data_IF_476961297050
#
_entry.id   IF_476961297050
#
_cell.length_a   1.000
_cell.length_b   1.000
_cell.length_c   1.000
_cell.angle_alpha   90.00
_cell.angle_beta   90.00
_cell.angle_gamma   90.00
#
_symmetry.space_group_name_H-M   'P 1'
#
loop_
_entity.id
_entity.type
_entity.pdbx_description
1 polymer ?
#
# COMPACT_ATOMS: atom_id res chain seq x y z
N UNK A 1 22.60 -7.37 -3.77
CA UNK A 1 22.57 -6.18 -3.31
C UNK A 1 21.70 -6.58 -1.99
N UNK A 2 21.64 -7.64 -1.60
CA UNK A 2 20.39 -7.97 -0.01
C UNK A 2 19.45 -7.52 -0.50
N UNK A 3 18.38 -6.84 -1.47
CA UNK A 3 17.35 -6.51 -1.08
C UNK A 3 15.75 -7.58 -1.32
N UNK A 4 15.70 -7.73 -0.04
CA UNK A 4 13.98 -8.51 -0.43
C UNK A 4 13.09 -7.98 -0.23
N UNK A 5 12.70 -6.44 0.15
CA UNK A 5 11.34 -6.11 -0.41
C UNK A 5 11.20 -5.24 -1.76
N UNK A 6 9.93 -5.76 -2.27
CA UNK A 6 10.32 -4.96 -3.41
C UNK A 6 8.33 -4.81 -3.79
N UNK A 7 7.96 -3.97 -4.37
CA UNK A 7 6.89 -3.19 -4.72
C UNK A 7 6.57 -3.38 -5.96
N UNK A 8 5.35 -3.35 -6.68
CA UNK A 8 4.90 -3.76 -7.69
C UNK A 8 3.32 -3.01 -7.96
N UNK A 9 3.71 -2.03 -9.23
CA UNK A 9 1.74 -1.74 -9.69
C UNK A 9 0.75 -2.12 -9.80
N UNK A 10 1.04 -3.12 -10.53
CA UNK A 10 0.20 -4.08 -11.48
C UNK A 10 0.23 -5.61 -11.17
N UNK A 11 -0.76 -6.52 -10.76
CA UNK A 11 -0.36 -7.83 -10.07
C UNK A 11 -0.22 -8.96 -11.35
N UNK A 12 -0.38 -8.40 -13.00
CA UNK A 12 0.10 -9.20 -13.92
C UNK A 12 1.52 -9.09 -14.13
N UNK A 13 2.39 -7.93 -14.24
CA UNK A 13 4.03 -7.83 -13.94
C UNK A 13 4.30 -8.82 -12.75
N UNK A 14 3.57 -8.34 -11.67
CA UNK A 14 4.32 -9.17 -10.41
C UNK A 14 4.32 -10.50 -10.55
N UNK A 15 2.94 -11.16 -11.16
CA UNK A 15 3.10 -12.61 -11.56
C UNK A 15 4.08 -13.22 -12.49
N UNK A 16 3.91 -12.15 -13.83
CA UNK A 16 5.57 -12.79 -14.86
C UNK A 16 6.83 -12.58 -13.81
N UNK A 17 6.86 -11.70 -12.86
CA UNK A 17 8.74 -11.57 -12.10
C UNK A 17 8.62 -12.39 -11.05
N UNK A 18 7.79 -12.24 -10.05
CA UNK A 18 8.14 -13.18 -9.24
C UNK A 18 7.77 -14.55 -8.63
N UNK A 19 6.89 -15.09 -9.54
CA UNK A 19 6.65 -16.50 -9.36
C UNK A 19 8.10 -17.08 -9.21
N UNK A 20 9.04 -17.26 -10.30
CA UNK A 20 9.96 -17.90 -10.61
C UNK A 20 11.36 -17.67 -9.34
N UNK A 21 11.15 -16.25 -9.12
CA UNK A 21 11.75 -15.45 -7.98
C UNK A 21 11.54 -16.35 -6.63
N UNK A 22 10.52 -16.25 -6.40
CA UNK A 22 9.67 -16.95 -4.93
C UNK A 22 10.65 -18.26 -4.79
N UNK A 23 10.86 -18.89 -5.82
CA UNK A 23 11.33 -20.27 -5.71
C UNK A 23 12.97 -20.28 -5.09
N UNK A 24 13.35 -19.59 -5.48
CA UNK A 24 14.99 -19.25 -5.71
C UNK A 24 15.32 -18.38 -4.58
N UNK A 25 14.49 -17.41 -4.21
CA UNK A 25 14.79 -16.27 -3.10
C UNK A 25 13.54 -16.68 -2.18
N UNK A 26 13.37 -17.19 -1.16
CA UNK A 26 12.37 -17.73 -0.56
C UNK A 26 12.07 -16.26 0.76
N UNK A 27 13.39 -15.42 0.87
CA UNK A 27 13.28 -13.93 1.75
C UNK A 27 12.71 -13.22 0.98
N UNK A 28 12.25 -12.85 -0.43
CA UNK A 28 11.84 -12.04 -1.01
C UNK A 28 10.31 -11.61 -0.73
N UNK A 29 9.82 -10.67 -0.19
CA UNK A 29 8.82 -9.93 -0.45
C UNK A 29 8.05 -9.07 -0.81
N UNK A 30 6.95 -9.41 -1.68
CA UNK A 30 6.26 -8.69 -2.43
C UNK A 30 5.47 -7.71 -1.82
N UNK A 31 4.95 -6.27 -2.36
CA UNK A 31 4.02 -5.69 -1.96
C UNK A 31 3.83 -5.51 -3.05
N UNK A 32 2.33 -5.40 -3.60
CA UNK A 32 0.98 -4.58 -4.40
C UNK A 32 1.08 -2.86 -3.98
N UNK A 33 1.12 -2.36 -4.07
CA UNK A 33 1.72 -0.74 -4.39
C UNK A 33 0.56 0.32 -5.57
N UNK A 34 0.41 -0.31 -6.33
CA UNK A 34 -0.85 0.00 -7.00
C UNK A 34 -2.08 -0.05 -7.28
N UNK A 35 -3.14 0.82 -7.72
CA UNK A 35 -4.70 0.41 -7.72
C UNK A 35 -5.06 -0.93 -7.86
N UNK A 36 -5.76 -1.39 -7.12
CA UNK A 36 -6.09 -2.53 -6.83
C UNK A 36 -7.89 -3.17 -7.34
N UNK A 37 -7.50 -3.54 -8.79
CA UNK A 37 -8.92 -4.12 -9.14
C UNK A 37 -9.50 -5.35 -8.85
N UNK A 38 -10.77 -5.75 -8.01
CA UNK A 38 -11.26 -6.72 -7.56
C UNK A 38 -11.20 -7.65 -8.51
N UNK A 39 -11.23 -8.10 -9.61
CA UNK A 39 -11.06 -9.09 -10.46
C UNK A 39 -9.68 -9.54 -10.57
N UNK A 40 -8.61 -8.51 -9.98
CA UNK A 40 -7.15 -9.03 -9.62
C UNK A 40 -6.94 -9.76 -8.20
N UNK A 41 -7.66 -9.46 -7.05
CA UNK A 41 -7.57 -9.65 -5.54
C UNK A 41 -6.90 -10.83 -5.98
N UNK A 42 -7.18 -12.02 -6.00
CA UNK A 42 -7.42 -13.41 -6.19
C UNK A 42 -5.59 -13.70 -6.32
N UNK A 43 -5.06 -12.65 -7.73
CA UNK A 43 -3.51 -13.47 -7.79
C UNK A 43 -3.13 -12.66 -6.82
N UNK A 44 -3.32 -10.86 -6.80
CA UNK A 44 -2.48 -9.81 -5.64
C UNK A 44 -2.30 -10.93 -4.29
N UNK A 45 -3.11 -11.67 -3.82
CA UNK A 45 -3.27 -12.18 -2.24
C UNK A 45 -2.19 -13.13 -2.47
N UNK A 46 -2.97 -14.18 -3.25
CA UNK A 46 -1.38 -15.65 -3.75
C UNK A 46 -0.24 -15.24 -3.97
N UNK A 47 0.20 -14.13 -4.18
CA UNK A 47 1.43 -13.43 -4.36
C UNK A 47 2.28 -12.98 -3.25
N UNK A 48 1.51 -11.18 -3.12
CA UNK A 48 2.02 -11.05 -2.15
C UNK A 48 2.06 -10.88 -0.92
N UNK A 49 2.68 -10.55 -0.31
CA UNK A 49 2.97 -10.11 0.92
C UNK A 49 1.98 -9.08 2.19
N UNK A 50 2.27 -8.48 1.36
CA UNK A 50 0.86 -6.74 1.41
C UNK A 50 0.27 -5.97 0.67
N UNK A 51 -0.51 -6.05 0.68
CA UNK A 51 -0.99 -4.65 -0.50
C UNK A 51 -1.92 -3.60 0.58
N UNK A 52 -0.63 -2.49 -0.20
CA UNK A 52 -0.68 -1.01 0.17
C UNK A 52 -1.78 0.09 -0.21
N UNK A 53 -2.70 -0.58 -1.47
CA UNK A 53 -3.05 0.52 -2.29
C UNK A 53 -4.79 -0.20 -2.14
N UNK A 54 -5.55 -0.47 -0.50
CA UNK A 54 -6.27 -0.42 -0.15
C UNK A 54 -7.00 0.64 0.34
N UNK A 55 -7.95 1.23 -0.97
CA UNK A 55 -8.73 2.29 -0.89
C UNK A 55 -10.49 2.31 -1.12
N UNK A 56 -11.00 1.25 -0.53
CA UNK A 56 -12.67 1.09 -0.30
C UNK A 56 -12.96 -0.14 0.81
N UNK A 57 -13.96 -0.48 1.58
CA UNK A 57 -14.33 -1.49 1.98
C UNK A 57 -14.81 -2.21 1.18
N UNK A 58 -15.42 -2.67 -0.06
CA UNK A 58 -15.56 -3.84 -0.51
C UNK A 58 -14.53 -4.48 -1.41
N UNK A 59 -13.23 -3.60 -1.25
CA UNK A 59 -11.69 -4.28 -1.81
C UNK A 59 -11.45 -5.10 -0.74
N UNK A 60 -11.69 -4.19 0.78
CA UNK A 60 -11.22 -5.03 1.74
C UNK A 60 -11.68 -6.58 1.76
N UNK A 61 -13.08 -6.83 1.69
CA UNK A 61 -13.91 -7.64 1.87
C UNK A 61 -13.67 -8.52 0.75
N UNK A 62 -13.08 -8.56 0.00
CA UNK A 62 -12.90 -9.33 -1.69
C UNK A 62 -11.11 -9.75 -1.07
N UNK A 63 -10.32 -8.90 -0.46
CA UNK A 63 -9.03 -9.87 0.20
C UNK A 63 -9.38 -10.44 1.21
N UNK A 64 -10.61 -10.54 1.92
CA UNK A 64 -10.67 -11.35 3.29
C UNK A 64 -10.95 -12.58 2.59
N UNK A 65 -12.10 -12.41 1.83
CA UNK A 65 -12.29 -13.37 0.92
C UNK A 65 -11.67 -14.40 0.43
N UNK A 66 -10.73 -13.90 -0.77
CA UNK A 66 -9.45 -14.57 -1.28
C UNK A 66 -8.08 -15.00 -0.33
N UNK A 67 -7.63 -14.53 0.83
CA UNK A 67 -7.35 -14.94 1.98
C UNK A 67 -7.86 -15.89 2.28
N UNK A 68 -9.28 -16.07 2.66
CA UNK A 68 -9.67 -16.90 3.31
C UNK A 68 -9.57 -18.46 2.89
N UNK A 69 -9.30 -18.19 1.73
CA UNK A 69 -10.01 -19.50 0.74
C UNK A 69 -8.30 -20.29 0.60
N UNK A 70 -7.48 -19.47 0.51
CA UNK A 70 -5.98 -20.32 0.98
C UNK A 70 -5.20 -20.27 2.35
N UNK A 71 -5.89 -20.04 3.20
CA UNK A 71 -5.78 -19.62 4.96
C UNK A 71 -4.67 -18.69 4.80
N UNK A 72 -4.27 -17.90 4.34
CA UNK A 72 -3.40 -16.86 4.07
C UNK A 72 -3.50 -15.67 4.85
N UNK A 73 -2.74 -15.30 5.65
CA UNK A 73 -2.50 -14.01 6.34
C UNK A 73 -1.78 -13.32 5.35
N UNK A 74 -2.76 -11.71 5.15
CA UNK A 74 -1.75 -10.55 4.24
C UNK A 74 -1.72 -9.09 5.09
N UNK A 75 -0.76 -9.02 4.54
CA UNK A 75 -0.69 -7.26 5.57
C UNK A 75 -1.47 -6.21 4.40
N UNK A 76 -1.97 -5.65 5.06
CA UNK A 76 -2.71 -4.19 4.55
C UNK A 76 -1.73 -3.07 4.92
N UNK A 77 -2.16 -1.68 3.74
CA UNK A 77 -2.30 -0.09 4.46
C UNK A 77 -3.24 -0.12 3.80
N UNK A 78 -3.73 1.03 4.44
CA UNK A 78 -5.07 2.04 4.07
C UNK A 78 -4.56 3.21 3.04
N UNK A 79 -4.56 3.01 1.68
CA UNK A 79 -4.55 4.25 0.91
C UNK A 79 -5.02 5.34 0.86
N UNK A 80 -4.90 6.21 1.44
CA UNK A 80 -5.51 7.71 1.74
C UNK A 80 -5.39 8.93 0.76
N UNK A 81 -6.46 9.94 0.49
CA UNK A 81 -5.86 10.52 -0.86
C UNK A 81 -5.75 11.82 -0.37
N UNK A 82 -4.78 12.09 -0.48
CA UNK A 82 -4.11 13.66 0.45
C UNK A 82 -3.64 14.31 -1.05
N UNK A 83 -3.64 13.88 -2.18
CA UNK A 83 -3.33 14.85 -3.40
C UNK A 83 -4.79 15.52 -4.13
N UNK A 84 -4.67 16.12 -4.87
CA UNK A 84 -5.99 16.80 -6.07
C UNK A 84 -5.80 15.80 -7.65
N UNK A 85 -4.97 15.21 -7.46
CA UNK A 85 -4.89 14.91 -8.95
C UNK A 85 -4.90 13.10 -8.96
N UNK A 86 -4.80 12.37 -7.65
CA UNK A 86 -4.91 11.09 -7.57
C UNK A 86 -6.31 10.90 -7.12
N UNK A 87 -7.01 9.66 -7.90
CA UNK A 87 -8.60 9.22 -8.21
C UNK A 87 -8.63 7.48 -7.01
N UNK A 88 -7.32 7.09 -6.52
CA UNK A 88 -6.97 6.41 -5.37
C UNK A 88 -7.28 6.59 -4.21
N UNK A 89 -7.19 6.23 -3.09
CA UNK A 89 -7.23 6.01 -1.75
C UNK A 89 -8.61 6.90 -1.28
N UNK A 90 -8.89 5.92 -0.40
CA UNK A 90 -10.11 6.35 0.57
C UNK A 90 -9.94 8.15 0.26
N UNK A 91 -11.44 8.41 0.30
CA UNK A 91 -11.83 10.10 -0.03
C UNK A 91 -11.82 11.16 1.69
N UNK A 92 -12.55 10.58 2.11
CA UNK A 92 -12.40 10.38 4.04
C UNK A 92 -12.23 10.03 4.91
N UNK A 93 -12.16 10.57 6.05
CA UNK A 93 -11.52 9.47 7.61
C UNK A 93 -12.39 9.10 7.56
N UNK A 94 -13.90 9.41 7.51
CA UNK A 94 -14.76 8.20 7.66
C UNK A 94 -14.68 6.86 7.19
N UNK A 95 -14.67 7.39 5.34
CA UNK A 95 -14.82 5.63 4.85
C UNK A 95 -13.84 5.23 5.44
N UNK A 96 -12.83 5.82 5.57
CA UNK A 96 -11.43 4.78 6.13
C UNK A 96 -11.82 3.74 7.65
N UNK A 97 -12.25 5.07 8.38
CA UNK A 97 -12.77 4.35 9.83
C UNK A 97 -13.57 3.03 9.65
N UNK A 98 -14.34 3.33 8.57
CA UNK A 98 -15.63 2.31 8.39
C UNK A 98 -14.72 0.57 8.23
N UNK A 99 -13.67 0.64 7.19
CA UNK A 99 -12.99 -0.25 6.84
C UNK A 99 -11.99 -0.54 8.10
N UNK A 100 -11.73 0.15 8.94
CA UNK A 100 -11.00 -0.21 10.69
C UNK A 100 -11.81 -0.65 10.82
N UNK A 101 -13.41 -0.20 11.74
CA UNK A 101 -14.47 -0.86 11.94
C UNK A 101 -14.65 -2.19 11.82
N UNK A 102 -15.08 -2.53 9.98
CA UNK A 102 -14.97 -3.92 10.03
C UNK A 102 -14.01 -4.45 10.07
N UNK A 103 -13.05 -4.45 10.33
CA UNK A 103 -11.31 -5.22 10.92
C UNK A 103 -11.33 -5.32 12.02
N UNK A 104 -11.75 -4.44 12.67
CA UNK A 104 -12.19 -4.39 14.54
C UNK A 104 -13.18 -5.45 14.87
N UNK A 105 -14.31 -5.47 14.30
CA UNK A 105 -15.45 -6.48 14.27
C UNK A 105 -15.09 -8.09 14.06
N UNK A 106 -14.26 -8.34 13.74
CA UNK A 106 -13.84 -9.69 13.93
C UNK A 106 -14.13 -10.34 12.07
N UNK A 107 -14.54 -9.59 11.40
CA UNK A 107 -14.72 -10.07 10.18
C UNK A 107 -13.68 -10.19 9.04
N UNK A 108 -12.81 -10.18 9.47
CA UNK A 108 -11.54 -9.89 8.35
C UNK A 108 -9.96 -10.91 9.14
N UNK A 109 -10.47 -12.33 9.32
CA UNK A 109 -9.30 -12.51 10.50
C UNK A 109 -8.22 -12.93 9.92
N UNK A 110 -7.94 -13.15 8.17
CA UNK A 110 -7.03 -12.93 7.74
C UNK A 110 -6.40 -11.92 6.74
N UNK A 111 -6.93 -11.11 7.55
CA UNK A 111 -6.11 -9.44 6.73
C UNK A 111 -5.74 -8.38 8.14
N UNK A 112 -4.23 -8.34 8.44
CA UNK A 112 -3.65 -7.75 9.22
C UNK A 112 -3.40 -6.18 9.04
N UNK A 113 -4.43 -5.37 9.41
CA UNK A 113 -3.68 -3.62 9.25
C UNK A 113 -2.63 -3.25 10.10
N UNK A 114 -1.73 -2.91 9.23
CA UNK A 114 -0.28 -2.61 9.17
C UNK A 114 -0.24 -1.11 9.33
N UNK A 115 -1.16 -0.30 8.89
CA UNK A 115 -0.48 1.17 9.15
C UNK A 115 -1.21 1.78 7.41
N UNK A 116 -0.62 3.24 7.09
CA UNK A 116 -1.53 3.67 6.03
C UNK A 116 -0.39 4.37 4.66
N UNK A 117 -1.33 4.34 3.42
CA UNK A 117 -0.01 4.84 2.93
C UNK A 117 -1.22 6.30 1.97
N UNK A 118 0.10 6.92 1.32
CA UNK A 118 -0.24 8.06 0.15
C UNK A 118 0.65 8.17 -0.90
N UNK A 119 0.18 8.60 -1.80
CA UNK A 119 0.95 8.98 -2.88
C UNK A 119 0.57 10.72 -2.73
N UNK A 120 1.97 11.37 -2.81
CA UNK A 120 2.35 13.29 -3.17
C UNK A 120 1.56 13.42 -4.52
N UNK A 121 1.28 14.67 -4.73
CA UNK A 121 0.84 14.78 -6.17
C UNK A 121 2.09 15.59 -6.91
N UNK A 122 1.68 14.75 -8.47
CA UNK A 122 3.00 15.13 -9.39
C UNK A 122 3.08 16.24 -9.41
N UNK A 123 4.47 16.75 -8.40
CA UNK A 123 4.55 18.24 -9.00
C UNK A 123 6.12 18.75 -8.06
N UNK A 124 6.67 20.09 -8.37
CA UNK A 124 7.73 20.23 -7.85
C UNK A 124 7.26 21.56 -6.74
N UNK A 125 6.66 21.68 -6.33
CA UNK A 125 6.17 22.38 -5.11
C UNK A 125 6.78 21.28 -3.53
N UNK A 126 7.36 21.62 -3.77
CA UNK A 126 7.21 21.37 -2.15
C UNK A 126 6.58 21.41 -0.67
N UNK A 127 5.95 22.44 -0.70
CA UNK A 127 5.15 22.95 0.11
C UNK A 127 3.44 21.63 -0.25
N UNK A 128 3.32 21.94 -1.04
CA UNK A 128 1.93 20.97 -1.32
C UNK A 128 2.38 19.24 -1.48
N UNK A 129 3.80 18.41 -1.88
CA UNK A 129 3.79 17.62 -0.91
C UNK A 129 4.04 17.33 0.42
N UNK A 130 4.77 17.86 0.70
CA UNK A 130 4.66 18.22 2.20
C UNK A 130 3.70 17.93 2.83
N UNK A 131 2.57 19.00 2.41
CA UNK A 131 1.28 18.74 3.33
C UNK A 131 0.86 17.76 3.07
N UNK A 132 0.93 16.70 2.03
CA UNK A 132 0.01 15.80 1.79
C UNK A 132 0.58 14.88 2.55
N UNK A 133 2.30 14.78 2.98
CA UNK A 133 2.31 13.37 3.55
C UNK A 133 2.06 14.08 5.23
N UNK A 134 1.78 15.19 5.74
CA UNK A 134 1.59 15.65 6.84
C UNK A 134 0.22 15.74 6.91
N UNK A 135 -0.97 15.13 6.27
CA UNK A 135 -1.90 15.11 6.11
C UNK A 135 -2.26 13.46 6.43
N UNK A 136 -1.24 12.71 5.88
CA UNK A 136 -1.27 11.20 6.31
C UNK A 136 -0.85 10.64 7.76
N UNK A 137 0.33 11.67 8.18
CA UNK A 137 0.82 11.08 9.35
C UNK A 137 -0.13 11.73 10.46
N UNK A 138 -0.94 12.92 10.20
CA UNK A 138 -1.90 13.12 11.35
C UNK A 138 -3.40 12.65 11.44
N UNK A 139 -4.12 11.73 9.91
CA UNK A 139 -4.84 10.81 9.98
C UNK A 139 -4.10 9.59 10.49
N UNK A 140 -3.04 9.03 10.46
CA UNK A 140 -2.69 7.70 11.31
C UNK A 140 -2.40 8.43 12.38
N UNK A 141 -2.16 9.19 13.10
CA UNK A 141 -2.54 9.54 14.69
C UNK A 141 -3.18 8.98 14.93
N UNK A 142 -4.29 10.00 14.75
CA UNK A 142 -5.78 9.60 14.66
C UNK A 142 -6.15 8.38 15.03
N UNK A 143 -6.23 7.42 13.80
CA UNK A 143 -6.90 6.07 13.67
C UNK A 143 -5.90 5.24 14.72
N UNK A 144 -4.58 5.60 15.09
CA UNK A 144 -4.07 4.94 16.25
C UNK A 144 -4.72 5.24 17.71
N UNK A 145 -5.26 6.05 18.04
CA UNK A 145 -5.80 6.85 19.28
C UNK A 145 -7.34 5.83 19.31
N UNK A 146 -7.93 5.76 18.18
CA UNK A 146 -9.39 5.31 17.97
C UNK A 146 -9.35 3.41 17.92
N UNK A 147 -8.07 3.03 17.22
CA UNK A 147 -7.88 1.74 17.28
C UNK A 147 -6.59 1.19 17.52
N UNK A 148 -6.71 1.23 19.08
CA UNK A 148 -5.29 0.72 19.67
C UNK A 148 -4.92 -0.68 19.73
N UNK A 149 -6.25 -1.46 19.46
CA UNK A 149 -5.73 -3.24 19.31
C UNK A 149 -5.19 -3.53 17.71
N UNK A 150 -4.71 -2.26 16.86
CA UNK A 150 -4.02 -2.85 15.73
C UNK A 150 -2.48 -1.87 15.77
N UNK A 151 -1.47 -2.83 15.20
CA UNK A 151 -0.60 -1.95 15.21
C UNK A 151 0.18 -1.52 13.73
N UNK A 152 -0.74 -0.15 13.91
CA UNK A 152 -0.79 1.06 12.29
C UNK A 152 0.92 1.60 12.51
N UNK A 153 1.65 1.35 12.37
CA UNK A 153 3.06 1.98 12.32
C UNK A 153 3.44 1.67 11.52
N UNK A 154 3.08 1.39 9.94
CA UNK A 154 3.59 1.63 9.34
C UNK A 154 3.03 3.04 8.30
N UNK A 155 3.64 4.10 7.80
CA UNK A 155 3.60 5.02 7.27
C UNK A 155 4.29 5.41 5.76
N UNK A 156 3.30 4.52 4.33
CA UNK A 156 3.96 4.16 3.63
C UNK A 156 3.85 5.15 2.21
N UNK A 157 5.14 6.59 1.91
CA UNK A 157 4.93 7.34 1.56
C UNK A 157 6.56 7.98 1.01
N UNK A 158 6.31 8.48 0.02
CA UNK A 158 7.47 9.11 -0.34
C UNK A 158 7.89 8.23 -1.99
N UNK A 159 8.18 8.98 -3.37
CA UNK A 159 8.76 7.91 -4.40
C UNK A 159 10.04 8.17 -4.35
N UNK A 160 10.71 8.54 -5.57
CA UNK A 160 11.77 8.48 -6.41
C UNK A 160 12.50 10.12 -6.24
N UNK A 161 11.27 11.25 -6.66
CA UNK A 161 10.95 12.27 -6.57
C UNK A 161 10.97 13.19 -5.15
N UNK A 162 10.26 12.28 -4.22
CA UNK A 162 9.83 13.05 -3.14
C UNK A 162 10.32 12.77 -1.78
N UNK A 163 10.95 11.13 -2.01
CA UNK A 163 10.91 10.07 -0.33
C UNK A 163 12.46 11.15 0.73
N UNK A 164 12.94 12.43 0.14
CA UNK A 164 13.73 12.92 1.19
C UNK A 164 12.65 13.51 1.95
N UNK A 165 11.74 14.49 1.45
CA UNK A 165 10.74 14.84 2.26
C UNK A 165 9.96 13.96 2.98
N UNK A 166 9.67 12.98 2.15
CA UNK A 166 8.70 12.34 3.26
C UNK A 166 9.47 11.70 4.40
N UNK A 167 10.64 10.98 4.28
CA UNK A 167 11.45 10.63 5.18
C UNK A 167 11.21 11.80 6.26
N UNK A 168 11.68 13.16 6.09
CA UNK A 168 11.35 14.26 7.37
C UNK A 168 10.15 14.10 7.89
N UNK A 169 8.90 13.73 7.14
CA UNK A 169 7.81 14.13 7.74
C UNK A 169 7.67 12.64 8.96
N UNK A 170 8.27 11.58 8.78
CA UNK A 170 8.06 10.67 9.47
C UNK A 170 8.02 9.27 8.40
N UNK A 171 8.33 9.09 7.37
CA UNK A 171 7.94 7.45 6.62
C UNK A 171 8.83 6.49 7.24
N UNK A 172 7.81 5.39 7.52
CA UNK A 172 8.75 4.56 7.51
C UNK A 172 8.79 3.66 6.62
N UNK A 173 8.33 3.65 5.22
CA UNK A 173 8.62 2.80 3.83
C UNK A 173 8.52 3.66 2.97
N UNK A 174 9.83 4.02 1.88
CA UNK A 174 9.64 4.65 0.83
C UNK A 174 9.85 3.58 -0.35
N UNK A 175 8.79 4.44 -1.48
CA UNK A 175 8.87 3.22 -2.94
C UNK A 175 9.92 3.59 -3.91
N UNK A 176 11.11 3.55 -3.81
CA UNK A 176 12.22 4.22 -5.06
C UNK A 176 12.11 3.22 -5.75
N UNK A 177 11.76 3.38 -7.30
CA UNK A 177 12.12 2.87 -8.56
C UNK A 177 12.71 2.95 -9.69
N UNK A 178 12.18 4.63 -10.56
CA UNK A 178 13.01 5.03 -11.47
C UNK A 178 14.49 5.23 -10.76
N UNK A 179 14.83 5.64 -9.62
CA UNK A 179 16.02 6.12 -9.41
C UNK A 179 16.97 5.03 -9.29
N UNK A 180 16.45 3.95 -9.06
CA UNK A 180 17.12 2.26 -9.32
C UNK A 180 17.03 1.63 -10.59
N UNK A 181 16.26 1.35 -11.29
CA UNK A 181 15.49 1.03 -12.36
C UNK A 181 15.70 1.06 -13.85
N UNK A 182 15.50 2.86 -13.99
CA UNK A 182 15.85 4.00 -14.76
C UNK A 182 13.91 4.22 -15.34
N UNK A 183 13.66 5.01 -16.29
CA UNK A 183 12.61 5.13 -16.70
C UNK A 183 11.96 3.85 -17.48
N UNK A 184 10.46 3.48 -16.96
CA UNK A 184 9.88 2.53 -17.65
C UNK A 184 9.82 3.14 -19.12
N UNK A 185 10.43 1.65 -20.26
CA UNK A 185 9.97 1.99 -21.85
C UNK A 185 8.24 1.55 -21.47
N UNK A 186 7.50 2.31 -22.05
CA UNK A 186 6.39 2.33 -22.35
C UNK A 186 5.99 1.86 -24.30
N UNK A 187 6.99 1.70 -24.74
CA UNK A 187 7.00 1.28 -26.05
C UNK A 187 7.34 -0.37 -26.59
N UNK A 188 7.69 -1.21 -25.13
CA UNK A 188 7.63 -2.52 -25.65
C UNK A 188 6.39 -2.93 -24.62
N UNK A 189 4.93 -2.76 -25.36
CA UNK A 189 3.65 -3.97 -25.04
C UNK A 189 3.51 -5.39 -25.82
#
# INVERSE_FOLDING_TARGET
>A
SGQTLFGENRVQEAKEKFTSLFDTNPSIQLHIIGQLQSNKVKNAVSLASCIQSLDRLDLLKEIEKQASKINKQIEILFELHTGEESKSGYQTLEELEESLEYCASGQTPHVIPKGFMTMAPFTSDESLIRKSFITLREASEKMKKNFPQFSLDESSMGMSGDFEIAIEEGSTLVRVGTAIFGERDYSKK
#
